data_IF_578003913632
#
_entry.id   IF_578003913632
#
_cell.length_a   1.000
_cell.length_b   1.000
_cell.length_c   1.000
_cell.angle_alpha   90.00
_cell.angle_beta   90.00
_cell.angle_gamma   90.00
#
_symmetry.space_group_name_H-M   'P 1'
#
loop_
_entity.id
_entity.type
_entity.pdbx_description
1 polymer ?
#
# COMPACT_ATOMS: atom_id res chain seq x y z
N UNK A 1 22.56 41.12 40.13
CA UNK A 1 22.26 40.37 39.51
C UNK A 1 23.57 39.80 38.35
N UNK A 2 24.93 39.33 38.47
CA UNK A 2 25.43 39.10 37.13
C UNK A 2 24.99 38.00 36.63
N UNK A 3 24.80 38.60 35.37
CA UNK A 3 24.80 37.84 33.99
C UNK A 3 26.08 37.48 33.75
N UNK A 4 25.97 35.67 33.50
CA UNK A 4 26.35 34.52 33.40
C UNK A 4 26.34 34.07 32.05
N UNK A 5 27.09 34.89 31.08
CA UNK A 5 27.11 33.66 29.34
C UNK A 5 27.48 32.26 29.57
N UNK A 6 26.04 32.02 28.88
CA UNK A 6 26.39 30.39 28.87
C UNK A 6 26.85 30.08 27.16
N UNK A 7 28.07 29.38 27.24
CA UNK A 7 28.45 29.00 25.69
C UNK A 7 27.75 27.71 25.69
N UNK A 8 27.39 27.18 24.81
CA UNK A 8 26.54 26.11 24.55
C UNK A 8 26.83 25.38 23.01
N UNK A 9 27.70 24.26 23.15
CA UNK A 9 28.88 23.82 22.06
C UNK A 9 27.57 23.15 20.68
N UNK A 10 27.91 23.54 19.69
CA UNK A 10 26.53 23.15 18.58
C UNK A 10 27.04 21.54 18.03
N UNK A 11 26.05 20.92 18.31
CA UNK A 11 26.03 19.61 17.59
C UNK A 11 25.82 18.67 18.86
N UNK A 12 25.65 17.11 18.44
CA UNK A 12 25.19 15.79 19.23
C UNK A 12 26.74 15.05 19.65
N UNK A 13 26.94 14.97 20.92
CA UNK A 13 28.49 14.01 21.06
C UNK A 13 28.01 13.28 21.72
N UNK A 14 28.08 11.51 21.87
CA UNK A 14 27.73 10.46 22.10
C UNK A 14 28.83 9.57 22.11
N UNK A 15 30.51 10.16 21.70
CA UNK A 15 31.51 10.04 21.94
C UNK A 15 31.79 9.33 23.38
N UNK A 16 31.75 10.41 24.01
CA UNK A 16 32.02 10.59 25.38
C UNK A 16 31.13 10.97 26.27
N UNK A 17 31.57 10.21 27.75
CA UNK A 17 30.38 10.43 28.69
C UNK A 17 29.07 11.90 29.16
N UNK A 18 28.33 11.48 29.74
CA UNK A 18 27.97 13.18 29.66
C UNK A 18 28.75 14.02 30.67
N UNK A 19 29.43 13.33 31.55
CA UNK A 19 29.98 14.41 32.64
C UNK A 19 31.29 15.25 31.68
N UNK A 20 31.94 14.05 30.56
CA UNK A 20 32.97 15.06 29.87
C UNK A 20 32.61 15.72 28.69
N UNK A 21 30.87 15.71 28.34
CA UNK A 21 30.33 16.66 27.96
C UNK A 21 29.93 18.02 28.10
N UNK A 22 30.10 18.75 28.84
CA UNK A 22 29.59 19.59 29.87
C UNK A 22 29.88 21.23 28.73
N UNK A 23 28.60 21.33 28.57
CA UNK A 23 28.57 22.51 27.60
C UNK A 23 28.16 22.15 26.32
N UNK A 24 28.03 21.34 25.99
CA UNK A 24 27.20 20.65 24.55
C UNK A 24 26.29 19.65 24.73
N UNK A 25 25.91 18.94 23.44
CA UNK A 25 24.42 18.18 23.74
C UNK A 25 24.73 16.67 23.39
N UNK A 26 24.19 16.20 24.32
CA UNK A 26 24.53 14.57 24.37
C UNK A 26 23.43 14.00 23.55
N UNK A 27 22.60 14.30 23.73
CA UNK A 27 21.10 13.92 23.23
C UNK A 27 19.82 15.31 22.76
N UNK A 28 19.54 14.82 21.75
CA UNK A 28 17.99 15.69 20.92
C UNK A 28 17.21 14.82 20.29
N UNK A 29 16.03 15.31 20.72
CA UNK A 29 15.03 14.88 19.71
C UNK A 29 14.12 16.18 18.60
N UNK A 30 14.15 16.17 17.83
CA UNK A 30 13.21 17.05 16.83
C UNK A 30 14.23 18.69 16.52
N UNK A 31 15.62 18.19 17.33
CA UNK A 31 16.16 19.59 17.19
C UNK A 31 17.55 19.26 16.02
N UNK A 32 17.54 20.34 15.35
CA UNK A 32 18.76 20.55 14.25
C UNK A 32 19.40 22.02 14.80
N UNK A 33 20.39 21.76 14.68
CA UNK A 33 21.86 23.27 14.57
C UNK A 33 21.76 23.54 13.40
N UNK A 34 21.50 25.12 13.18
CA UNK A 34 21.94 26.04 12.02
C UNK A 34 22.87 27.08 12.55
N UNK A 35 23.98 27.19 11.79
CA UNK A 35 24.65 28.54 12.41
C UNK A 35 25.51 28.23 13.79
N UNK A 36 25.09 27.19 14.48
CA UNK A 36 25.86 27.33 15.51
C UNK A 36 24.41 26.94 16.15
N UNK A 37 23.13 27.32 16.50
CA UNK A 37 22.24 27.47 17.13
C UNK A 37 21.36 26.38 16.91
N UNK A 38 20.76 25.87 18.21
CA UNK A 38 19.84 24.51 18.13
C UNK A 38 18.61 24.85 17.75
N UNK A 39 17.71 24.42 16.95
CA UNK A 39 16.65 24.81 15.94
C UNK A 39 15.46 23.47 16.32
N UNK A 40 14.18 23.55 16.65
CA UNK A 40 13.28 22.98 16.92
C UNK A 40 13.11 22.68 15.06
N UNK A 41 13.44 21.18 14.63
CA UNK A 41 12.38 20.97 13.32
C UNK A 41 11.25 21.10 13.52
N UNK A 42 10.76 21.73 12.15
CA UNK A 42 9.56 22.31 12.17
C UNK A 42 8.79 20.93 11.81
N UNK A 43 7.49 21.03 11.97
CA UNK A 43 6.49 19.73 11.93
C UNK A 43 6.44 19.69 10.71
N UNK A 44 5.89 18.38 10.19
CA UNK A 44 5.32 17.61 8.57
C UNK A 44 4.13 18.49 8.32
N UNK A 45 4.27 19.32 7.44
CA UNK A 45 3.18 19.62 6.85
C UNK A 45 2.57 18.81 5.49
N UNK A 46 1.36 18.66 5.55
CA UNK A 46 0.73 17.81 4.83
C UNK A 46 0.35 18.38 3.41
N UNK A 47 1.40 18.14 2.55
CA UNK A 47 0.85 18.92 1.33
C UNK A 47 -0.54 18.38 0.15
N UNK A 48 -0.84 17.10 0.43
CA UNK A 48 -1.69 17.14 -0.40
C UNK A 48 -3.08 16.79 1.01
N UNK A 49 -4.46 16.88 0.36
CA UNK A 49 -5.43 15.99 1.57
C UNK A 49 -5.83 14.63 0.58
N UNK A 50 -5.35 14.01 -1.09
CA UNK A 50 -5.86 13.24 -1.39
C UNK A 50 -4.42 12.23 -0.91
N UNK A 51 -5.46 11.00 -1.04
CA UNK A 51 -4.85 9.39 -0.30
C UNK A 51 -4.46 8.38 -1.17
N UNK A 52 -3.65 8.13 -1.07
CA UNK A 52 -3.48 6.24 -1.99
C UNK A 52 -3.68 5.10 -1.10
N UNK A 53 -3.79 4.06 -1.79
CA UNK A 53 -4.00 2.43 -0.98
C UNK A 53 -2.57 2.23 -1.02
N UNK A 54 -2.11 1.42 0.45
CA UNK A 54 -1.15 0.72 0.47
C UNK A 54 0.17 1.65 1.29
N UNK A 55 1.00 1.04 1.23
CA UNK A 55 2.05 1.59 1.84
C UNK A 55 3.23 2.07 1.06
N UNK A 56 4.10 3.42 1.03
CA UNK A 56 4.80 3.83 -0.14
C UNK A 56 5.97 2.89 0.01
N UNK A 57 6.25 2.60 -1.14
CA UNK A 57 7.41 1.79 -1.10
C UNK A 57 8.68 2.62 -1.66
N UNK A 58 8.21 2.86 -2.83
CA UNK A 58 9.07 3.67 -4.02
C UNK A 58 8.66 5.23 -4.39
N UNK A 59 9.31 6.69 -4.39
CA UNK A 59 9.20 7.53 -5.01
C UNK A 59 9.98 7.88 -5.79
N UNK A 60 9.54 8.58 -7.19
CA UNK A 60 10.26 8.98 -8.37
C UNK A 60 9.63 10.20 -8.75
N UNK A 61 10.92 11.21 -8.72
CA UNK A 61 10.09 12.16 -9.08
C UNK A 61 10.72 12.75 -10.64
N UNK A 62 10.41 13.41 -11.82
CA UNK A 62 10.60 13.98 -12.83
C UNK A 62 9.96 14.85 -13.06
N UNK A 63 10.11 14.98 -14.37
CA UNK A 63 9.70 16.78 -14.88
C UNK A 63 9.13 16.56 -16.30
N UNK A 64 8.10 16.26 -17.23
CA UNK A 64 8.13 16.10 -18.75
C UNK A 64 8.12 17.54 -19.51
N UNK A 65 8.45 17.12 -20.63
CA UNK A 65 9.20 18.61 -21.51
C UNK A 65 8.66 19.72 -21.45
N UNK A 66 7.18 20.08 -20.88
CA UNK A 66 6.53 20.84 -20.71
C UNK A 66 6.88 21.38 -19.29
N UNK A 67 7.91 20.86 -18.19
CA UNK A 67 8.51 21.36 -17.52
C UNK A 67 7.33 20.93 -16.23
N UNK A 68 6.34 20.49 -16.35
CA UNK A 68 5.12 19.77 -15.06
C UNK A 68 5.91 18.63 -14.28
N UNK A 69 5.73 19.05 -13.18
CA UNK A 69 6.79 18.22 -12.48
C UNK A 69 5.74 16.90 -11.66
N UNK A 70 6.25 15.85 -11.83
CA UNK A 70 5.56 14.31 -11.57
C UNK A 70 6.02 13.71 -10.54
N UNK A 71 5.07 12.81 -9.66
CA UNK A 71 5.93 11.90 -8.60
C UNK A 71 5.29 10.51 -9.10
N UNK A 72 6.06 9.76 -9.61
CA UNK A 72 5.82 7.90 -8.97
C UNK A 72 5.64 7.89 -7.99
N UNK A 73 4.64 7.19 -7.42
CA UNK A 73 4.71 6.69 -6.13
C UNK A 73 3.92 5.06 -6.50
N UNK A 74 4.96 4.57 -6.12
CA UNK A 74 5.32 2.65 -5.97
C UNK A 74 4.56 2.38 -4.14
N UNK A 75 3.32 1.58 -4.28
CA UNK A 75 3.26 1.34 -2.85
C UNK A 75 2.90 -0.54 -2.83
N UNK A 76 2.96 -1.06 -2.08
CA UNK A 76 3.16 -2.55 -2.14
C UNK A 76 1.39 -3.00 -2.43
N UNK A 77 0.67 -2.30 -2.99
CA UNK A 77 -1.10 -2.23 -4.06
C UNK A 77 -1.12 -1.83 -5.08
N UNK A 78 -0.52 -0.93 -5.35
CA UNK A 78 -0.71 -0.01 -6.67
C UNK A 78 0.36 0.62 -7.10
N UNK A 79 0.25 1.19 -7.98
CA UNK A 79 1.42 2.22 -8.59
C UNK A 79 0.58 3.73 -8.85
N UNK A 80 0.75 4.87 -8.35
CA UNK A 80 0.18 6.13 -8.59
C UNK A 80 1.33 7.19 -9.20
N UNK A 81 0.92 7.93 -9.84
CA UNK A 81 1.88 9.17 -10.52
C UNK A 81 0.87 10.80 -9.90
N UNK A 82 1.24 10.90 -9.14
CA UNK A 82 0.87 12.51 -8.87
C UNK A 82 1.17 13.66 -9.43
N UNK A 83 -0.14 14.48 -9.55
CA UNK A 83 0.55 15.26 -10.12
C UNK A 83 -0.58 16.51 -9.11
N UNK A 84 0.45 17.66 -9.09
CA UNK A 84 -0.55 18.71 -8.59
C UNK A 84 -1.47 18.46 -7.19
N UNK A 85 -0.81 17.70 -6.43
CA UNK A 85 -1.25 16.98 -5.00
C UNK A 85 -2.57 16.21 -5.16
N UNK A 86 -2.92 15.34 -6.76
CA UNK A 86 -3.74 14.35 -6.51
C UNK A 86 -2.93 13.38 -6.74
N UNK A 87 -3.54 11.69 -6.68
CA UNK A 87 -2.96 10.93 -7.46
C UNK A 87 -3.63 10.11 -8.28
N UNK A 88 -3.32 9.61 -9.87
CA UNK A 88 -3.70 8.89 -10.10
C UNK A 88 -3.49 7.77 -10.19
N UNK A 89 -4.41 6.57 -10.59
CA UNK A 89 -3.87 5.14 -10.53
C UNK A 89 -3.58 5.01 -11.88
N UNK A 90 -2.30 4.04 -11.79
CA UNK A 90 -1.73 3.89 -13.28
C UNK A 90 -1.49 2.44 -13.26
N UNK A 91 -2.17 1.74 -12.08
CA UNK A 91 -1.72 -0.08 -12.11
C UNK A 91 -2.19 -0.40 -13.28
N UNK A 92 -1.21 -1.50 -14.12
CA UNK A 92 -1.53 -2.20 -15.00
C UNK A 92 -2.51 -3.26 -14.46
N UNK A 93 -2.99 -3.25 -15.95
CA UNK A 93 -4.54 -4.24 -15.55
C UNK A 93 -4.17 -5.28 -16.26
N UNK A 94 -3.95 -6.60 -15.76
CA UNK A 94 -3.09 -8.27 -15.98
C UNK A 94 -4.49 -8.97 -16.83
N UNK A 95 -5.89 -8.72 -16.90
CA UNK A 95 -6.90 -9.68 -17.71
C UNK A 95 -8.11 -8.60 -17.20
N UNK A 96 -9.04 -8.71 -18.53
CA UNK A 96 -10.53 -8.18 -18.29
C UNK A 96 -11.03 -9.59 -18.64
N UNK A 97 -12.46 -10.27 -17.99
CA UNK A 97 -12.68 -11.31 -18.41
C UNK A 97 -14.58 -10.98 -18.16
N UNK A 98 -15.57 -11.40 -18.62
CA UNK A 98 -16.77 -11.35 -18.72
C UNK A 98 -17.69 -12.34 -18.03
N UNK A 99 -18.00 -12.22 -16.79
CA UNK A 99 -18.61 -12.74 -15.88
C UNK A 99 -19.95 -12.45 -16.10
N UNK A 100 -20.92 -13.73 -16.23
CA UNK A 100 -22.34 -13.81 -16.10
C UNK A 100 -22.89 -14.29 -14.82
N UNK A 101 -23.72 -13.36 -14.16
CA UNK A 101 -24.54 -13.70 -13.06
C UNK A 101 -23.63 -14.05 -11.72
N UNK A 102 -21.99 -13.28 -11.71
CA UNK A 102 -21.16 -13.90 -10.91
C UNK A 102 -21.71 -13.88 -9.42
N UNK A 103 -22.27 -13.17 -8.90
CA UNK A 103 -22.39 -12.42 -7.32
C UNK A 103 -23.88 -13.01 -6.46
N UNK A 104 -22.81 -13.63 -5.64
CA UNK A 104 -23.84 -14.03 -4.09
C UNK A 104 -23.75 -13.11 -3.76
N UNK A 105 -25.23 -12.73 -3.12
CA UNK A 105 -25.26 -11.72 -1.06
C UNK A 105 -26.04 -12.88 -0.55
N UNK A 106 -25.43 -12.83 0.86
CA UNK A 106 -26.44 -13.26 2.16
C UNK A 106 -26.83 -12.02 2.84
N UNK A 107 -27.67 -12.28 3.11
CA UNK A 107 -28.78 -11.80 3.71
C UNK A 107 -28.03 -10.77 5.30
N UNK A 108 -27.83 -9.16 5.68
CA UNK A 108 -27.30 -8.74 6.76
C UNK A 108 -25.87 -8.85 6.43
N UNK A 109 -25.00 -9.42 5.38
CA UNK A 109 -23.72 -9.50 4.79
C UNK A 109 -23.57 -8.39 4.32
N UNK A 110 -22.10 -7.62 3.82
CA UNK A 110 -21.62 -6.29 3.55
C UNK A 110 -20.74 -7.49 2.51
N UNK A 111 -20.11 -9.21 3.12
CA UNK A 111 -19.24 -9.48 1.91
C UNK A 111 -20.23 -10.59 1.00
N UNK A 112 -19.75 -10.10 -0.48
CA UNK A 112 -20.28 -10.44 -1.77
C UNK A 112 -19.07 -11.75 -2.34
N UNK A 113 -19.82 -13.14 -2.25
CA UNK A 113 -19.05 -14.35 -2.83
C UNK A 113 -19.03 -13.98 -4.58
N UNK A 114 -17.69 -13.72 -5.12
CA UNK A 114 -18.03 -13.79 -6.84
C UNK A 114 -17.21 -14.86 -7.20
N UNK A 115 -18.20 -15.41 -8.29
CA UNK A 115 -17.76 -16.95 -9.06
C UNK A 115 -17.05 -16.59 -10.09
N UNK A 116 -15.81 -16.65 -10.42
CA UNK A 116 -15.33 -15.82 -11.43
C UNK A 116 -14.09 -17.42 -11.99
N UNK A 117 -14.08 -18.46 -12.52
CA UNK A 117 -13.35 -19.33 -13.05
C UNK A 117 -11.74 -18.72 -13.47
N UNK A 118 -10.90 -20.12 -12.83
CA UNK A 118 -9.86 -19.81 -13.11
C UNK A 118 -9.02 -18.02 -13.05
N UNK A 119 -9.87 -17.46 -12.23
CA UNK A 119 -9.08 -16.36 -12.38
C UNK A 119 -7.96 -15.57 -11.86
N UNK A 120 -7.00 -16.55 -11.30
CA UNK A 120 -5.52 -16.05 -11.04
C UNK A 120 -4.98 -15.35 -10.31
N UNK A 121 -6.34 -14.70 -9.56
CA UNK A 121 -6.02 -13.58 -8.10
C UNK A 121 -5.17 -14.23 -7.30
N UNK A 122 -4.58 -13.17 -6.26
CA UNK A 122 -4.37 -13.22 -5.03
C UNK A 122 -5.34 -12.42 -4.44
N UNK A 123 -4.98 -12.63 -2.73
CA UNK A 123 -5.18 -12.07 -1.79
C UNK A 123 -4.65 -11.02 -1.94
N UNK A 124 -5.70 -9.95 -1.92
CA UNK A 124 -5.37 -8.37 -1.69
C UNK A 124 -4.87 -8.15 -3.29
N UNK A 125 -5.52 -8.39 -4.50
CA UNK A 125 -6.17 -7.98 -5.90
C UNK A 125 -7.05 -6.94 -5.61
N UNK A 126 -6.70 -6.54 -7.17
CA UNK A 126 -7.90 -5.33 -7.29
C UNK A 126 -8.93 -5.61 -8.29
N UNK A 127 -9.85 -5.57 -8.43
CA UNK A 127 -11.15 -5.59 -9.26
C UNK A 127 -12.05 -4.33 -9.81
N UNK A 128 -12.16 -4.26 -10.79
CA UNK A 128 -13.31 -3.26 -11.13
C UNK A 128 -14.24 -4.00 -11.67
N UNK A 129 -15.36 -3.74 -11.34
CA UNK A 129 -16.47 -4.18 -12.07
C UNK A 129 -16.78 -3.01 -12.76
N UNK A 130 -17.73 -3.78 -14.32
CA UNK A 130 -18.92 -2.44 -15.21
C UNK A 130 -19.92 -3.49 -15.67
N UNK A 131 -20.91 -3.26 -15.71
CA UNK A 131 -22.57 -3.43 -16.04
C UNK A 131 -23.14 -4.43 -15.13
N UNK A 132 -22.65 -4.08 -14.05
CA UNK A 132 -23.39 -4.80 -12.91
C UNK A 132 -24.50 -4.39 -12.61
N UNK A 133 -25.51 -5.30 -12.02
CA UNK A 133 -26.75 -4.48 -11.63
C UNK A 133 -26.95 -4.95 -10.30
N UNK A 134 -28.17 -4.33 -9.87
CA UNK A 134 -28.30 -4.28 -8.41
C UNK A 134 -28.51 -6.25 -7.73
N UNK A 135 -27.81 -5.87 -7.17
CA UNK A 135 -27.89 -7.36 -5.87
C UNK A 135 -28.54 -7.40 -4.46
N UNK A 136 -29.13 -8.29 -4.04
CA UNK A 136 -29.57 -8.17 -2.58
C UNK A 136 -30.68 -7.19 -1.88
N UNK A 137 -31.40 -7.10 -2.98
CA UNK A 137 -32.32 -5.63 -2.49
C UNK A 137 -31.82 -3.94 -2.16
N UNK A 138 -30.59 -4.11 -1.59
CA UNK A 138 -30.41 -2.99 -1.16
C UNK A 138 -28.84 -2.62 -1.67
N UNK A 139 -27.94 -3.39 -2.10
CA UNK A 139 -26.84 -3.01 -3.14
C UNK A 139 -27.10 -2.75 -4.59
N UNK A 140 -26.39 -1.47 -4.86
CA UNK A 140 -27.12 -1.12 -5.93
C UNK A 140 -25.58 -1.34 -6.91
N UNK A 141 -26.46 -0.86 -8.19
CA UNK A 141 -25.34 -1.31 -9.12
C UNK A 141 -24.29 0.11 -9.14
N UNK A 142 -24.31 0.87 -8.32
CA UNK A 142 -23.33 2.46 -8.43
C UNK A 142 -22.45 1.29 -7.38
N UNK A 143 -22.66 0.80 -6.04
CA UNK A 143 -21.09 0.10 -5.24
C UNK A 143 -21.02 -0.88 -5.84
N UNK A 144 -21.69 -1.68 -6.59
CA UNK A 144 -21.06 -2.56 -7.47
C UNK A 144 -19.89 -2.68 -8.42
N UNK A 145 -20.18 -1.48 -9.55
CA UNK A 145 -19.55 -1.13 -10.60
C UNK A 145 -18.09 -0.13 -10.48
N UNK A 146 -17.71 -0.46 -8.77
CA UNK A 146 -16.19 0.70 -8.37
C UNK A 146 -15.21 -0.72 -8.21
N UNK A 147 -14.49 -0.33 -7.65
CA UNK A 147 -13.19 -0.91 -7.49
C UNK A 147 -13.19 -1.62 -6.34
N UNK A 148 -12.70 -2.71 -6.21
CA UNK A 148 -13.08 -3.87 -4.88
C UNK A 148 -11.79 -4.74 -4.50
N UNK A 149 -11.50 -4.59 -3.03
CA UNK A 149 -9.85 -5.03 -3.24
C UNK A 149 -10.76 -6.98 -2.67
N UNK A 150 -9.95 -7.99 -3.46
CA UNK A 150 -10.23 -9.32 -3.57
C UNK A 150 -9.56 -9.87 -2.32
N UNK A 151 -10.33 -10.50 -1.90
CA UNK A 151 -10.25 -11.98 -0.73
C UNK A 151 -10.49 -12.95 -0.94
N UNK A 152 -9.36 -13.47 -1.28
CA UNK A 152 -9.13 -15.09 -1.97
C UNK A 152 -9.83 -15.91 -1.34
N UNK A 153 -10.50 -17.07 -1.79
CA UNK A 153 -11.52 -18.09 -1.30
C UNK A 153 -10.81 -19.17 -2.06
N UNK A 154 -10.79 -19.44 -3.43
CA UNK A 154 -10.08 -21.00 -4.34
C UNK A 154 -9.90 -20.05 -5.81
N UNK A 155 -9.49 -21.10 -6.36
CA UNK A 155 -9.11 -20.73 -7.57
C UNK A 155 -10.32 -20.21 -8.27
N UNK A 156 -12.12 -20.44 -8.34
CA UNK A 156 -13.05 -19.98 -9.05
C UNK A 156 -13.79 -19.47 -8.59
N UNK A 157 -13.43 -18.68 -7.16
CA UNK A 157 -14.15 -17.76 -6.25
C UNK A 157 -13.69 -16.87 -5.37
N UNK A 158 -13.65 -15.85 -4.99
CA UNK A 158 -13.25 -14.59 -4.24
C UNK A 158 -14.47 -14.17 -3.59
N UNK A 159 -14.15 -13.38 -2.51
CA UNK A 159 -14.99 -12.53 -1.67
C UNK A 159 -14.66 -11.25 -1.77
N UNK A 160 -15.55 -9.88 -1.93
CA UNK A 160 -15.48 -8.47 -2.04
C UNK A 160 -16.30 -8.09 -1.09
N UNK A 161 -15.98 -6.72 -0.19
CA UNK A 161 -16.68 -6.38 0.74
C UNK A 161 -17.35 -4.61 -0.12
N UNK A 162 -18.61 -4.60 0.41
CA UNK A 162 -19.33 -3.26 -0.27
C UNK A 162 -19.99 -2.41 1.00
N UNK A 163 -19.73 -1.24 0.80
CA UNK A 163 -20.17 -0.18 2.11
C UNK A 163 -21.47 -0.65 2.71
N UNK A 164 -22.55 -1.47 2.04
CA UNK A 164 -23.90 -1.59 2.05
C UNK A 164 -23.93 -2.79 2.24
N UNK A 165 -24.86 -3.57 3.69
CA UNK A 165 -25.69 -4.97 3.41
C UNK A 165 -26.54 -5.13 3.04
N UNK A 166 -26.78 -6.44 2.45
CA UNK A 166 -27.80 -6.95 1.38
C UNK A 166 -29.01 -6.96 2.58
N UNK A 167 -30.03 -6.64 2.31
CA UNK A 167 -31.61 -7.01 3.08
C UNK A 167 -32.50 -8.06 2.50
N UNK A 168 -31.40 -8.85 1.57
CA UNK A 168 -32.39 -9.97 0.93
C UNK A 168 -31.05 -10.54 0.45
N UNK A 169 -31.34 -12.31 0.78
CA UNK A 169 -30.26 -13.13 -0.12
C UNK A 169 -30.59 -13.22 -1.56
N UNK A 170 -29.47 -13.47 -2.45
CA UNK A 170 -29.14 -13.67 -3.79
C UNK A 170 -28.30 -14.51 -4.60
N UNK A 171 -28.40 -15.10 -5.03
CA UNK A 171 -27.48 -16.01 -5.79
C UNK A 171 -27.60 -16.35 -7.21
N UNK A 172 -26.42 -16.11 -7.51
CA UNK A 172 -25.90 -16.27 -8.97
C UNK A 172 -26.62 -15.27 -10.17
N UNK A 173 -26.98 -13.67 -9.30
CA UNK A 173 -27.32 -12.01 -10.09
C UNK A 173 -26.19 -11.68 -10.04
N UNK A 174 -26.64 -10.28 -10.40
CA UNK A 174 -25.82 -9.30 -10.96
C UNK A 174 -25.67 -8.81 -12.08
N UNK A 175 -26.16 -9.89 -13.33
CA UNK A 175 -26.34 -9.26 -14.46
C UNK A 175 -25.17 -10.06 -15.38
N UNK A 176 -24.75 -9.12 -16.63
CA UNK A 176 -23.37 -9.80 -17.28
C UNK A 176 -22.45 -8.63 -16.80
N UNK A 177 -21.14 -9.19 -16.18
CA UNK A 177 -20.74 -8.40 -15.60
C UNK A 177 -19.23 -8.33 -15.80
N UNK A 178 -18.44 -7.32 -16.66
CA UNK A 178 -16.80 -7.00 -16.68
C UNK A 178 -16.40 -6.99 -15.96
N UNK A 179 -15.37 -8.26 -15.69
CA UNK A 179 -14.37 -8.11 -14.48
C UNK A 179 -13.23 -7.75 -14.77
N UNK A 180 -12.54 -6.54 -14.32
CA UNK A 180 -11.24 -5.75 -15.03
C UNK A 180 -10.75 -6.07 -13.96
N UNK A 181 -9.28 -6.94 -13.96
CA UNK A 181 -8.11 -7.56 -12.72
C UNK A 181 -6.86 -6.71 -12.91
N UNK A 182 -6.89 -6.08 -11.93
CA UNK A 182 -5.11 -5.03 -11.91
C UNK A 182 -4.48 -6.07 -11.43
N UNK A 183 -3.04 -6.18 -12.03
CA UNK A 183 -1.74 -6.56 -11.58
C UNK A 183 -1.33 -6.80 -10.45
N UNK A 184 -1.01 -7.80 -9.37
CA UNK A 184 -1.00 -8.05 -8.31
C UNK A 184 0.87 -7.30 -8.12
N UNK A 185 1.20 -6.08 -7.25
CA UNK A 185 2.20 -5.28 -6.64
C UNK A 185 3.29 -6.76 -5.90
N UNK A 186 2.47 -7.35 -5.29
CA UNK A 186 3.27 -8.48 -4.70
C UNK A 186 2.96 -8.08 -3.21
N UNK A 187 3.10 -9.40 -2.35
CA UNK A 187 3.23 -8.82 -0.79
C UNK A 187 3.12 -8.44 -0.49
N UNK A 188 2.71 -7.63 1.16
CA UNK A 188 2.96 -6.61 1.63
C UNK A 188 4.70 -6.65 2.35
N UNK A 189 5.23 -7.94 2.67
CA UNK A 189 6.15 -7.90 3.68
C UNK A 189 6.53 -8.91 2.52
N UNK A 190 8.15 -8.80 2.72
CA UNK A 190 8.82 -10.19 2.16
C UNK A 190 9.93 -10.36 3.09
N UNK A 191 9.99 -11.84 3.26
CA UNK A 191 10.95 -12.84 4.21
C UNK A 191 11.83 -12.97 3.17
N UNK A 192 13.26 -12.86 3.44
CA UNK A 192 14.59 -12.80 2.54
C UNK A 192 14.41 -14.49 2.43
N UNK A 193 14.52 -14.81 1.43
CA UNK A 193 14.45 -16.13 0.39
C UNK A 193 15.55 -17.08 0.87
N UNK A 194 17.22 -15.97 0.79
CA UNK A 194 18.35 -16.36 1.18
C UNK A 194 19.04 -15.95 1.97
N UNK A 195 20.10 -16.07 2.59
CA UNK A 195 21.11 -15.67 3.68
C UNK A 195 20.92 -15.73 4.92
N UNK A 196 21.65 -14.56 6.16
CA UNK A 196 21.71 -15.02 7.21
C UNK A 196 20.19 -14.51 8.08
N UNK A 197 19.09 -15.26 8.40
CA UNK A 197 18.15 -14.63 9.16
C UNK A 197 16.75 -14.90 7.97
N UNK A 198 16.68 -15.83 6.93
CA UNK A 198 16.48 -16.46 5.81
C UNK A 198 15.50 -17.55 6.77
N UNK A 199 14.32 -17.61 7.27
CA UNK A 199 13.47 -19.19 7.47
C UNK A 199 14.01 -19.12 9.61
N UNK A 200 13.35 -19.96 9.86
CA UNK A 200 13.66 -20.58 11.06
C UNK A 200 14.50 -21.33 11.45
N UNK A 201 15.44 -21.47 12.28
CA UNK A 201 16.99 -22.34 12.84
C UNK A 201 16.68 -23.69 12.47
N UNK A 202 17.57 -24.67 12.69
CA UNK A 202 17.18 -26.04 12.09
C UNK A 202 16.20 -26.03 10.66
N UNK A 203 15.45 -25.44 9.87
CA UNK A 203 14.89 -25.76 8.64
C UNK A 203 15.87 -25.70 7.52
N UNK A 204 16.68 -26.96 6.87
CA UNK A 204 17.71 -26.88 6.17
C UNK A 204 19.59 -26.61 6.38
N UNK A 205 20.39 -27.00 4.90
CA UNK A 205 21.45 -26.71 5.34
C UNK A 205 21.72 -24.94 5.66
N UNK A 206 22.80 -24.59 6.15
CA UNK A 206 23.33 -23.18 6.33
C UNK A 206 23.22 -22.80 4.77
N UNK A 207 22.47 -21.71 4.77
CA UNK A 207 22.54 -20.92 3.10
C UNK A 207 21.30 -21.19 2.49
N UNK A 208 20.97 -22.12 2.72
CA UNK A 208 19.31 -22.38 1.89
C UNK A 208 18.04 -21.75 2.58
N UNK A 209 17.74 -21.04 2.13
CA UNK A 209 16.42 -20.33 2.19
C UNK A 209 15.49 -21.61 1.87
N UNK A 210 14.15 -21.19 2.70
CA UNK A 210 13.09 -22.11 1.84
C UNK A 210 12.83 -21.53 0.60
N UNK A 211 12.86 -22.34 -0.36
CA UNK A 211 12.57 -21.80 -1.72
C UNK A 211 11.25 -21.69 -1.42
N UNK A 212 10.63 -20.23 -1.44
CA UNK A 212 9.12 -20.06 -1.41
C UNK A 212 9.19 -19.63 -3.63
N UNK A 213 7.83 -20.88 -3.19
CA UNK A 213 7.56 -20.43 -5.24
C UNK A 213 6.94 -19.28 -5.50
N UNK A 214 6.37 -18.44 -4.67
CA UNK A 214 6.39 -17.32 -4.92
C UNK A 214 7.50 -16.28 -5.55
N UNK A 215 7.43 -16.26 -6.96
CA UNK A 215 8.09 -15.41 -7.23
C UNK A 215 7.98 -13.77 -6.90
N UNK A 216 9.58 -13.19 -6.51
CA UNK A 216 9.38 -11.98 -6.05
C UNK A 216 8.94 -11.11 -7.17
N UNK A 217 7.95 -10.69 -6.77
CA UNK A 217 7.17 -9.21 -7.55
C UNK A 217 7.69 -8.18 -6.94
N UNK A 218 8.96 -7.78 -7.37
CA UNK A 218 9.66 -6.19 -7.05
C UNK A 218 9.33 -5.46 -7.99
N UNK A 219 8.95 -4.25 -7.71
CA UNK A 219 9.20 -3.21 -8.22
C UNK A 219 10.50 -2.21 -8.19
N UNK A 220 11.41 -3.49 -9.15
CA UNK A 220 12.77 -2.72 -8.86
C UNK A 220 13.49 -1.73 -9.87
N UNK A 221 13.85 -0.81 -8.94
CA UNK A 221 14.62 0.67 -9.89
C UNK A 221 15.42 -0.21 -10.67
N UNK A 222 15.33 -1.33 -11.81
CA UNK A 222 16.68 -1.59 -12.90
C UNK A 222 16.47 -0.87 -13.53
N UNK A 223 17.51 -0.16 -13.65
CA UNK A 223 18.28 0.76 -14.73
C UNK A 223 17.32 0.48 -15.98
#
# INVERSE_FOLDING_TARGET
MTLKKLLVKSGINRENTRYYTEGGWYDCDKIRFRQGSPQKVGGWNRISSATFNGVCRSLWAWQTLAQIPLIGVGTNTKFYISRGGYYYDITPIRTATNLTTPFAATTGSTVITVTAPSHGCVNGDFVTYNGATTLGGAITAAVLNTEHQITYVSANSYTISVSIAATSGDTGNGGTVRAVYQMNSGPAYQTAVTGWGAGGWGLGTWGTGVATTDSLRVWSQSN
#
